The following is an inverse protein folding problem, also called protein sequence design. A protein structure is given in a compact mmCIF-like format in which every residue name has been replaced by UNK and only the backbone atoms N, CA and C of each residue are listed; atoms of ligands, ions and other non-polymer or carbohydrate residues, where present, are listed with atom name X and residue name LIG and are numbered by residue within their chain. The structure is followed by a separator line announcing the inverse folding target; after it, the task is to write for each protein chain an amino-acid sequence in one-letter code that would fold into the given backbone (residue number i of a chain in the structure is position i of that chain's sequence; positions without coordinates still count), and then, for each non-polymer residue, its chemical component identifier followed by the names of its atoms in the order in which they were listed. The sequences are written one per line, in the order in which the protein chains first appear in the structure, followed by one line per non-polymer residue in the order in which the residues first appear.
data_IF_151909704792
#
_entry.id   IF_151909704792
#
_cell.length_a   1.000
_cell.length_b   1.000
_cell.length_c   1.000
_cell.angle_alpha   90.00
_cell.angle_beta   90.00
_cell.angle_gamma   90.00
#
_symmetry.space_group_name_H-M   'P 1'
#
loop_
_entity.id
_entity.type
_entity.pdbx_description
1 polymer ?
#
# COMPACT_ATOMS: atom_id res chain seq x y z
N UNK A 1 -7.97 -2.57 12.37
CA UNK A 1 -7.74 -3.14 13.32
C UNK A 1 -7.79 -5.02 12.63
N UNK A 2 -5.92 -5.19 12.47
CA UNK A 2 -6.01 -6.49 12.34
C UNK A 2 -5.30 -6.68 13.39
N UNK A 3 -5.43 -7.89 14.06
CA UNK A 3 -4.93 -8.23 15.65
C UNK A 3 -3.65 -9.58 15.13
N UNK A 4 -2.80 -9.31 15.45
CA UNK A 4 -1.84 -10.03 15.84
C UNK A 4 -1.65 -10.71 17.06
N UNK A 5 -1.87 -11.92 17.01
CA UNK A 5 -1.85 -13.31 18.20
C UNK A 5 -0.54 -14.49 17.83
N UNK A 6 0.26 -14.36 18.61
CA UNK A 6 1.68 -14.85 19.03
C UNK A 6 1.00 -16.40 18.65
N UNK A 7 0.19 -17.30 18.65
CA UNK A 7 -0.91 -18.11 18.48
C UNK A 7 -1.34 -18.48 17.27
N UNK A 8 -1.59 -17.89 16.42
CA UNK A 8 -1.56 -18.80 15.09
C UNK A 8 -3.13 -18.64 14.74
N UNK A 9 -4.22 -17.66 15.34
CA UNK A 9 -5.59 -17.36 14.64
C UNK A 9 -5.89 -16.50 15.36
N UNK A 10 -6.05 -15.55 14.12
CA UNK A 10 -7.62 -15.06 13.67
C UNK A 10 -7.16 -13.35 13.03
N UNK A 11 -8.04 -13.32 11.76
CA UNK A 11 -8.13 -12.55 11.02
C UNK A 11 -9.46 -11.67 11.66
N UNK A 12 -10.17 -10.46 11.40
CA UNK A 12 -10.81 -9.29 10.29
C UNK A 12 -10.37 -8.19 10.29
N UNK A 13 -10.41 -7.73 9.09
CA UNK A 13 -10.95 -5.94 9.39
C UNK A 13 -12.34 -5.19 8.71
N UNK A 14 -12.65 -4.75 9.44
CA UNK A 14 -14.00 -3.59 9.27
C UNK A 14 -13.99 -2.48 10.64
N UNK A 15 -14.03 -1.53 10.22
CA UNK A 15 -14.09 -0.48 11.69
C UNK A 15 -15.84 -0.48 11.76
N UNK A 16 -16.53 -1.76 11.47
CA UNK A 16 -18.11 -0.97 11.93
C UNK A 16 -18.17 -2.98 12.26
N UNK A 17 -17.76 -3.73 13.21
CA UNK A 17 -18.35 -4.60 14.15
C UNK A 17 -19.16 -5.86 13.38
N UNK A 18 -19.54 -6.38 12.09
CA UNK A 18 -19.77 -7.63 11.59
C UNK A 18 -18.54 -8.23 11.21
N UNK A 19 -18.64 -9.33 12.01
CA UNK A 19 -17.91 -10.34 10.87
C UNK A 19 -18.22 -11.01 10.20
N UNK A 20 -17.11 -11.19 9.15
CA UNK A 20 -17.09 -11.51 8.02
C UNK A 20 -16.76 -13.05 7.29
N UNK A 21 -17.89 -13.66 6.44
CA UNK A 21 -17.80 -14.79 6.26
C UNK A 21 -16.86 -14.86 5.04
N UNK A 22 -16.17 -15.53 5.29
CA UNK A 22 -14.48 -16.18 4.28
C UNK A 22 -12.92 -15.80 5.00
N UNK A 23 -12.55 -16.55 5.94
CA UNK A 23 -11.25 -16.44 6.29
C UNK A 23 -9.87 -16.41 5.03
N UNK A 24 -9.27 -15.06 4.69
CA UNK A 24 -8.00 -15.39 3.96
C UNK A 24 -6.68 -15.68 4.77
N UNK A 25 -6.21 -17.07 4.88
CA UNK A 25 -4.90 -17.12 5.45
C UNK A 25 -4.01 -15.85 5.31
N UNK A 26 -3.41 -16.22 6.04
CA UNK A 26 -2.10 -14.93 5.71
C UNK A 26 -1.02 -15.60 5.58
N UNK A 27 -0.54 -15.26 4.65
CA UNK A 27 0.99 -16.37 4.05
C UNK A 27 2.10 -15.46 4.56
N UNK A 28 3.20 -16.34 5.46
CA UNK A 28 4.38 -15.73 5.54
C UNK A 28 5.64 -16.49 5.02
N UNK A 29 5.36 -17.83 4.52
CA UNK A 29 6.23 -18.54 3.84
C UNK A 29 7.03 -17.98 2.59
N UNK A 30 7.02 -17.15 2.01
CA UNK A 30 7.35 -16.59 0.38
C UNK A 30 6.18 -17.38 -0.28
N UNK A 31 5.36 -18.40 0.05
CA UNK A 31 3.91 -19.12 -0.89
C UNK A 31 2.97 -17.78 -2.09
N UNK A 32 3.26 -16.66 -1.33
CA UNK A 32 2.19 -15.79 -1.92
C UNK A 32 2.95 -15.22 -3.63
N UNK A 33 4.49 -15.73 -3.70
CA UNK A 33 4.85 -16.01 -5.01
C UNK A 33 4.97 -16.77 -5.60
N UNK A 34 4.62 -17.03 -6.95
CA UNK A 34 4.52 -18.37 -8.03
C UNK A 34 5.14 -17.97 -9.43
N UNK A 35 6.04 -18.51 -9.79
CA UNK A 35 6.67 -18.02 -10.78
C UNK A 35 6.97 -17.02 -11.28
N UNK A 36 7.52 -16.08 -10.16
CA UNK A 36 7.57 -14.51 -10.58
C UNK A 36 6.42 -13.80 -10.46
N UNK A 37 5.16 -14.14 -9.96
CA UNK A 37 3.94 -13.99 -10.25
C UNK A 37 3.54 -14.19 -8.86
N UNK A 38 2.42 -12.43 -8.45
CA UNK A 38 1.57 -12.48 -7.64
C UNK A 38 0.52 -13.37 -7.35
N UNK A 39 0.08 -14.48 -6.08
CA UNK A 39 -1.25 -14.65 -6.28
C UNK A 39 -2.17 -14.18 -6.12
N UNK A 40 -3.76 -14.89 -6.81
CA UNK A 40 -4.95 -14.14 -6.48
C UNK A 40 -5.45 -14.27 -5.10
N UNK A 41 -6.46 -13.64 -4.72
CA UNK A 41 -7.24 -13.34 -3.54
C UNK A 41 -6.61 -14.08 -2.21
N UNK A 42 -4.88 -13.49 -2.02
CA UNK A 42 -4.35 -13.73 -0.78
C UNK A 42 -4.16 -12.54 0.18
N UNK A 43 -4.06 -12.75 1.49
CA UNK A 43 -3.02 -11.81 2.27
C UNK A 43 -1.23 -12.64 2.44
N UNK A 44 -0.46 -11.44 2.37
CA UNK A 44 0.73 -11.61 2.90
C UNK A 44 1.44 -10.29 3.44
N UNK A 45 2.44 -11.12 4.35
CA UNK A 45 3.66 -10.26 4.52
C UNK A 45 4.67 -9.82 3.78
N UNK A 46 5.45 -9.51 3.15
CA UNK A 46 6.86 -9.39 2.59
C UNK A 46 7.42 -7.52 3.26
N UNK A 47 8.69 -7.41 2.78
CA UNK A 47 9.87 -6.79 3.59
C UNK A 47 10.59 -7.11 4.63
N UNK A 48 11.37 -6.21 4.79
CA UNK A 48 12.23 -6.22 6.08
C UNK A 48 11.44 -6.44 7.42
N UNK A 49 10.36 -5.79 7.35
CA UNK A 49 9.93 -5.13 8.57
C UNK A 49 8.12 -5.82 8.53
N UNK A 50 7.84 -7.19 8.02
CA UNK A 50 7.00 -7.93 7.60
C UNK A 50 5.42 -6.78 6.97
N UNK A 51 5.32 -6.30 6.66
CA UNK A 51 4.26 -4.91 6.05
C UNK A 51 3.44 -6.27 5.31
N UNK A 52 1.94 -6.08 5.73
CA UNK A 52 0.90 -6.78 5.24
C UNK A 52 0.54 -5.95 3.50
N UNK A 53 0.23 -6.99 3.32
CA UNK A 53 -0.45 -6.47 1.34
C UNK A 53 -1.69 -7.57 0.95
N UNK A 54 -2.65 -7.26 0.40
CA UNK A 54 -3.90 -7.97 -0.15
C UNK A 54 -3.95 -8.17 -1.56
N UNK A 55 -4.01 -9.21 -2.05
CA UNK A 55 -4.72 -9.21 -3.69
C UNK A 55 -5.41 -9.09 -3.72
N UNK A 56 -6.79 -8.90 -4.89
CA UNK A 56 -7.50 -9.16 -5.31
C UNK A 56 -7.57 -10.44 -6.17
N UNK A 57 -8.93 -10.93 -6.94
CA UNK A 57 -9.51 -12.43 -7.94
C UNK A 57 -8.05 -12.06 -9.31
N UNK A 58 -7.29 -10.75 -9.81
CA UNK A 58 -6.57 -11.07 -10.51
C UNK A 58 -5.31 -11.13 -10.66
N UNK A 59 -5.11 -11.04 -8.99
CA UNK A 59 -3.59 -10.96 -8.34
C UNK A 59 -3.01 -9.63 -8.28
N UNK A 60 -3.57 -8.84 -8.85
CA UNK A 60 -2.92 -7.02 -8.61
C UNK A 60 -3.46 -6.83 -6.83
N UNK A 61 -2.15 -6.01 -6.78
CA UNK A 61 -2.70 -5.64 -5.13
C UNK A 61 -3.72 -4.47 -4.63
N UNK A 62 -4.07 -4.59 -3.87
CA UNK A 62 -5.33 -3.80 -3.54
C UNK A 62 -5.05 -3.63 -2.07
N UNK A 63 -4.29 -3.73 -1.37
CA UNK A 63 -4.01 -3.28 -0.33
C UNK A 63 -2.59 -3.26 0.47
N UNK A 64 -2.14 -2.40 1.13
CA UNK A 64 -0.87 -2.45 1.85
C UNK A 64 -1.06 -1.77 3.13
N UNK A 65 -0.42 -2.42 4.28
CA UNK A 65 -0.55 -1.66 5.88
C UNK A 65 0.33 -2.04 6.35
N UNK A 66 1.16 -0.88 7.21
CA UNK A 66 1.94 -1.37 8.11
C UNK A 66 1.50 -0.88 9.35
N UNK A 67 1.15 -1.55 10.62
CA UNK A 67 0.77 -0.40 12.17
C UNK A 67 2.15 0.15 12.61
N UNK A 68 3.08 -0.19 12.63
CA UNK A 68 3.87 0.47 12.78
C UNK A 68 5.23 0.13 11.64
N UNK A 69 5.32 1.42 11.00
CA UNK A 69 6.41 2.12 9.80
C UNK A 69 7.24 2.07 10.91
N UNK A 70 8.59 1.49 10.20
CA UNK A 70 9.79 1.42 10.60
C UNK A 70 11.19 1.92 9.23
N UNK A 71 12.10 2.17 9.69
CA UNK A 71 12.85 2.13 8.62
C UNK A 71 14.14 1.15 8.49
N UNK A 72 14.32 0.85 7.27
CA UNK A 72 15.29 0.03 6.66
C UNK A 72 16.20 -0.32 7.61
N UNK A 73 16.71 -1.63 7.64
CA UNK A 73 17.81 -1.78 8.87
C UNK A 73 19.33 -2.86 8.19
N UNK A 74 19.08 -2.53 6.43
CA UNK A 74 19.54 -3.02 5.27
C UNK A 74 20.36 -1.65 5.22
N UNK A 75 21.99 -1.75 4.77
CA UNK A 75 22.62 -0.63 4.36
C UNK A 75 22.57 -0.26 2.99
N UNK A 76 22.92 0.78 2.28
CA UNK A 76 22.26 1.18 1.21
C UNK A 76 21.10 0.97 0.30
N UNK A 77 20.80 1.33 -1.05
CA UNK A 77 19.56 0.76 -1.63
C UNK A 77 19.56 -0.18 -2.41
N UNK A 78 18.58 -1.07 -2.17
CA UNK A 78 18.56 -2.54 -2.94
C UNK A 78 17.98 -2.31 -4.40
N UNK A 79 18.68 -3.30 -5.56
CA UNK A 79 17.33 -2.80 -6.47
C UNK A 79 16.05 -3.47 -6.80
N UNK A 80 15.26 -3.07 -7.43
CA UNK A 80 13.69 -3.76 -7.94
C UNK A 80 13.49 -3.86 -8.98
N UNK A 81 12.59 -4.23 -9.22
CA UNK A 81 11.84 -5.24 -10.34
C UNK A 81 11.56 -4.47 -11.09
N UNK A 82 11.66 -3.71 -12.32
CA UNK A 82 11.39 -2.52 -13.13
C UNK A 82 10.09 -2.96 -13.79
N UNK A 83 9.76 -4.54 -14.24
CA UNK A 83 8.51 -4.86 -14.53
C UNK A 83 7.23 -5.20 -14.17
N UNK A 84 6.61 -4.14 -13.93
CA UNK A 84 5.46 -3.93 -13.15
C UNK A 84 4.29 -4.55 -14.34
N UNK A 85 2.96 -4.89 -13.71
CA UNK A 85 2.16 -5.08 -14.62
C UNK A 85 1.64 -4.20 -15.16
N UNK A 86 0.92 -4.23 -16.83
CA UNK A 86 0.32 -2.91 -17.61
C UNK A 86 1.29 -1.70 -17.43
N UNK A 87 2.62 -1.78 -16.98
CA UNK A 87 3.49 -0.42 -16.86
C UNK A 87 3.16 0.20 -18.17
N UNK A 88 3.01 1.45 -18.41
CA UNK A 88 2.81 2.32 -19.91
C UNK A 88 4.19 3.23 -19.59
N UNK A 89 4.71 3.87 -21.02
CA UNK A 89 5.53 5.13 -20.97
C UNK A 89 5.49 6.25 -20.13
N UNK A 90 6.08 6.52 -19.44
CA UNK A 90 6.24 7.73 -18.25
C UNK A 90 5.45 7.36 -16.93
N UNK A 91 5.23 5.46 -17.03
CA UNK A 91 5.23 4.66 -15.25
C UNK A 91 6.80 4.40 -14.93
N UNK A 92 7.15 4.26 -13.43
CA UNK A 92 7.51 3.71 -12.50
C UNK A 92 7.47 2.91 -12.15
N UNK A 93 8.59 1.74 -11.89
CA UNK A 93 7.64 0.37 -10.77
C UNK A 93 7.64 1.03 -9.16
N UNK A 94 6.95 1.39 -9.00
CA UNK A 94 6.44 2.51 -7.85
C UNK A 94 5.99 1.28 -6.33
N UNK A 95 6.89 2.00 -5.26
CA UNK A 95 7.12 0.67 -4.20
C UNK A 95 5.64 1.50 -3.64
N UNK A 96 4.95 0.81 -2.99
CA UNK A 96 3.71 0.84 -2.04
C UNK A 96 4.40 1.38 -0.55
N UNK A 97 5.19 -0.02 -0.50
CA UNK A 97 6.13 1.01 0.94
C UNK A 97 7.35 1.12 0.80
N UNK A 98 8.34 1.78 0.16
CA UNK A 98 9.41 2.32 -0.10
C UNK A 98 11.14 1.54 0.36
N UNK A 99 12.18 1.18 -0.67
CA UNK A 99 13.11 0.31 0.13
C UNK A 99 13.61 1.17 1.34
N UNK A 100 13.55 2.51 1.84
CA UNK A 100 13.68 3.51 2.94
C UNK A 100 13.29 3.22 4.30
N UNK A 101 12.29 2.41 3.88
CA UNK A 101 10.88 1.82 4.91
C UNK A 101 11.05 -0.04 5.04
N UNK A 102 12.24 -0.53 4.73
CA UNK A 102 12.52 -1.84 4.28
C UNK A 102 11.38 -2.95 3.56
N UNK A 103 10.79 -2.11 2.57
CA UNK A 103 10.02 -2.52 1.49
C UNK A 103 10.39 -3.09 0.73
N UNK A 104 9.87 -4.65 0.19
CA UNK A 104 10.34 -5.23 -0.83
C UNK A 104 10.81 -4.53 -2.56
N UNK A 105 11.69 -4.69 -3.06
CA UNK A 105 11.80 -4.64 -3.89
C UNK A 105 11.47 -5.56 -5.25
N UNK A 106 10.68 -6.46 -4.95
CA UNK A 106 10.01 -7.30 -5.82
C UNK A 106 8.48 -7.09 -5.87
N UNK A 107 7.93 -7.51 -6.88
CA UNK A 107 6.49 -7.65 -7.55
C UNK A 107 5.87 -7.62 -6.63
N UNK A 108 5.97 -8.26 -5.55
CA UNK A 108 4.88 -8.53 -4.46
C UNK A 108 4.80 -6.89 -3.44
N UNK A 109 5.33 -6.10 -3.79
CA UNK A 109 5.65 -4.40 -3.20
C UNK A 109 5.00 -3.26 -3.88
N UNK A 110 5.12 -3.90 -5.61
CA UNK A 110 5.41 -2.66 -6.56
C UNK A 110 4.08 -2.64 -7.40
N UNK A 111 3.98 -1.43 -8.18
CA UNK A 111 3.04 -1.25 -8.88
C UNK A 111 3.62 -0.42 -9.93
N UNK A 112 2.83 -0.11 -10.96
CA UNK A 112 2.77 0.77 -12.01
C UNK A 112 2.48 1.98 -11.73
N UNK A 113 3.19 2.88 -11.24
CA UNK A 113 2.88 4.43 -10.90
C UNK A 113 3.57 5.54 -11.93
N UNK A 114 2.57 6.40 -12.44
CA UNK A 114 2.95 7.41 -12.70
C UNK A 114 4.19 8.29 -12.23
N UNK A 115 5.31 8.84 -13.30
CA UNK A 115 6.62 9.16 -12.88
C UNK A 115 6.26 10.47 -11.97
N UNK A 116 5.60 11.15 -12.38
CA UNK A 116 5.03 12.39 -10.98
C UNK A 116 4.78 12.03 -9.70
N UNK A 117 3.40 10.93 -9.78
CA UNK A 117 2.73 10.77 -8.84
C UNK A 117 4.27 9.62 -7.65
N UNK A 118 5.05 9.02 -7.87
CA UNK A 118 6.59 8.38 -7.84
C UNK A 118 7.02 9.41 -6.95
N UNK A 119 7.43 10.46 -7.78
CA UNK A 119 8.68 11.33 -7.58
C UNK A 119 8.23 12.66 -6.56
N UNK A 120 6.98 12.93 -6.35
CA UNK A 120 7.20 14.16 -6.32
C UNK A 120 5.65 14.15 -4.63
N UNK A 121 4.83 13.10 -4.99
CA UNK A 121 3.51 13.26 -3.93
C UNK A 121 4.15 11.66 -3.17
N UNK A 122 4.66 10.36 -3.21
CA UNK A 122 4.61 9.85 -2.71
C UNK A 122 5.89 10.20 -1.75
N UNK A 123 6.96 10.48 -2.38
CA UNK A 123 8.08 11.01 -2.04
C UNK A 123 7.86 12.29 -0.67
N UNK A 124 7.15 13.02 -1.02
CA UNK A 124 6.80 13.83 0.34
C UNK A 124 6.41 13.14 1.50
N UNK A 125 5.18 12.17 1.76
CA UNK A 125 4.52 11.48 2.06
C UNK A 125 5.91 10.71 2.91
N UNK A 126 6.18 9.99 2.30
CA UNK A 126 7.73 9.40 2.58
C UNK A 126 8.84 9.47 3.51
N UNK A 127 8.94 11.07 3.11
CA UNK A 127 9.79 12.00 3.70
C UNK A 127 9.33 12.50 5.18
N UNK A 128 8.22 12.97 4.96
CA UNK A 128 6.80 13.32 6.52
C UNK A 128 7.29 11.98 7.39
N UNK A 129 6.97 10.54 6.45
CA UNK A 129 7.07 9.83 7.87
C UNK A 129 8.57 8.86 8.28
N UNK A 130 9.34 9.30 7.40
CA UNK A 130 10.48 8.91 7.80
C UNK A 130 11.19 9.86 8.68
N UNK A 131 10.99 11.49 8.68
CA UNK A 131 11.23 12.29 9.34
C UNK A 131 10.83 12.19 11.25
N UNK A 132 9.65 11.46 11.06
CA UNK A 132 8.46 11.67 12.28
C UNK A 132 9.06 9.92 13.08
N UNK A 133 9.32 9.18 12.18
CA UNK A 133 10.18 8.05 12.93
C UNK A 133 11.63 7.87 13.38
N UNK A 134 12.25 8.99 12.93
CA UNK A 134 13.28 9.43 13.71
C UNK A 134 13.43 10.52 14.27
N UNK A 135 12.33 10.87 14.73
CA UNK A 135 12.02 11.99 16.08
C UNK A 135 11.31 11.29 17.00
N UNK A 136 11.43 9.44 16.65
CA UNK A 136 10.82 8.65 17.93
C UNK A 136 9.32 8.43 17.64
N UNK A 137 8.60 8.64 17.07
CA UNK A 137 7.29 9.15 16.77
C UNK A 137 6.16 7.44 16.13
N UNK A 138 5.82 7.11 16.55
CA UNK A 138 4.72 5.96 16.04
C UNK A 138 4.16 6.07 14.39
N UNK A 139 4.38 5.62 13.42
CA UNK A 139 3.56 6.28 12.40
C UNK A 139 3.31 4.30 11.43
N UNK A 140 1.36 4.40 11.36
CA UNK A 140 0.87 3.70 10.86
C UNK A 140 0.04 4.14 9.41
N UNK A 141 0.07 3.05 8.60
CA UNK A 141 0.33 3.42 7.20
C UNK A 141 -0.80 2.24 6.82
N UNK A 142 -2.03 2.80 5.89
CA UNK A 142 -2.50 2.04 5.17
C UNK A 142 -3.14 2.81 3.91
N UNK A 143 -2.62 1.48 2.71
CA UNK A 143 -2.87 2.56 1.52
C UNK A 143 -3.49 1.67 0.41
N UNK A 144 -5.07 2.20 0.47
CA UNK A 144 -5.85 1.38 -0.79
C UNK A 144 -5.45 1.74 -2.16
N UNK A 145 -5.34 0.60 -2.72
CA UNK A 145 -4.94 0.50 -4.16
C UNK A 145 -5.94 0.86 -5.05
N UNK A 146 -6.71 1.44 -6.16
CA UNK A 146 -8.41 1.41 -7.06
C UNK A 146 -7.81 0.78 -8.30
N UNK A 147 -8.66 0.32 -8.78
CA UNK A 147 -7.95 0.06 -10.46
C UNK A 147 -9.18 0.27 -11.01
N UNK A 148 -9.18 0.49 -12.63
CA UNK A 148 -10.54 0.13 -13.56
C UNK A 148 -10.55 -1.31 -14.14
N UNK A 149 -11.91 -1.21 -14.18
CA UNK A 149 -12.24 -2.30 -14.92
C UNK A 149 -11.21 -2.91 -15.71
N UNK A 150 -11.26 -4.64 -16.20
CA UNK A 150 -10.04 -4.73 -16.91
C UNK A 150 -8.26 -4.54 -16.30
N UNK A 151 -7.97 -3.56 -16.26
CA UNK A 151 -6.89 -2.83 -15.96
C UNK A 151 -5.61 -3.60 -14.53
N UNK A 152 -4.57 -3.98 -14.98
CA UNK A 152 -3.34 -4.43 -13.86
C UNK A 152 -3.08 -2.94 -13.29
N UNK A 153 -3.23 -1.92 -14.16
CA UNK A 153 -2.17 -0.38 -13.65
C UNK A 153 -3.18 0.12 -12.45
N UNK A 154 -2.84 0.59 -11.51
CA UNK A 154 -3.61 1.53 -10.63
C UNK A 154 -3.88 2.82 -11.09
N UNK A 155 -5.37 3.18 -10.98
CA UNK A 155 -6.10 4.22 -11.15
C UNK A 155 -6.27 5.01 -9.98
N UNK A 156 -6.06 5.25 -8.59
CA UNK A 156 -5.92 5.98 -8.10
C UNK A 156 -5.05 5.44 -6.77
N UNK A 157 -4.70 5.90 -5.39
CA UNK A 157 -4.17 5.63 -4.33
C UNK A 157 -4.68 5.85 -2.92
N UNK A 158 -5.46 5.74 -2.07
CA UNK A 158 -6.37 6.34 -0.90
C UNK A 158 -4.65 6.15 0.23
N UNK A 159 -4.39 7.00 0.72
CA UNK A 159 -3.05 6.69 1.82
C UNK A 159 -4.00 7.28 3.06
N UNK A 160 -4.56 6.95 3.93
CA UNK A 160 -4.65 6.66 5.45
C UNK A 160 -2.84 6.87 6.01
N UNK A 161 -2.86 7.50 7.22
CA UNK A 161 -1.78 7.33 8.02
C UNK A 161 -1.99 7.67 9.33
N UNK A 162 -1.04 7.36 10.30
CA UNK A 162 -1.10 8.01 11.98
C UNK A 162 0.21 8.49 12.21
N UNK A 163 0.54 9.83 12.88
CA UNK A 163 1.80 9.70 13.27
C UNK A 163 0.96 10.26 14.77
N UNK A 164 1.70 9.06 16.02
CA UNK A 164 1.30 9.55 17.33
C UNK A 164 0.11 10.22 17.54
N UNK A 165 -1.30 9.17 16.79
CA UNK A 165 -2.37 9.14 16.87
C UNK A 165 -3.03 10.69 16.23
N UNK A 166 -2.03 11.16 15.41
CA UNK A 166 -2.92 12.09 14.90
C UNK A 166 -3.05 11.75 12.89
N UNK A 167 -4.40 11.47 12.53
CA UNK A 167 -4.70 10.71 11.31
C UNK A 167 -4.59 12.03 10.84
N UNK A 168 -4.52 11.53 9.62
CA UNK A 168 -4.25 11.94 7.99
C UNK A 168 -4.93 10.98 6.81
N UNK A 169 -5.23 12.22 6.13
CA UNK A 169 -5.92 11.36 4.61
C UNK A 169 -5.11 11.78 3.19
N UNK A 170 -4.69 11.65 2.56
CA UNK A 170 -4.38 11.34 0.95
C UNK A 170 -5.08 10.59 -0.12
N UNK A 171 -5.17 11.12 -1.17
CA UNK A 171 -5.81 10.54 -2.13
C UNK A 171 -5.02 11.05 -3.69
N UNK A 172 -4.34 10.08 -4.63
CA UNK A 172 -3.88 10.13 -5.16
C UNK A 172 -4.16 9.62 -6.52
N UNK A 173 -4.70 10.60 -7.88
CA UNK A 173 -5.09 9.67 -9.23
C UNK A 173 -3.44 9.63 -9.92
N UNK A 174 -3.85 8.57 -10.83
CA UNK A 174 -2.34 7.84 -11.81
C UNK A 174 -2.89 8.93 -12.90
N UNK A 175 -3.81 9.10 -13.46
CA UNK A 175 -4.37 9.84 -14.73
C UNK A 175 -4.60 11.20 -14.45
N UNK A 176 -4.08 12.01 -15.52
CA UNK A 176 -4.37 13.31 -15.81
C UNK A 176 -5.78 13.34 -16.36
N UNK A 177 -6.68 13.19 -15.54
CA UNK A 177 -8.51 13.31 -16.18
C UNK A 177 -8.94 14.33 -15.02
N UNK A 178 -9.25 16.08 -16.11
CA UNK A 178 -10.37 16.65 -15.43
C UNK A 178 -11.40 16.33 -14.67
N UNK A 179 -11.96 15.39 -15.20
CA UNK A 179 -13.46 14.86 -14.61
C UNK A 179 -13.72 14.49 -13.29
N UNK A 180 -12.38 13.93 -12.85
CA UNK A 180 -11.67 13.77 -11.52
C UNK A 180 -11.77 14.94 -10.31
N UNK A 181 -11.34 16.11 -10.78
CA UNK A 181 -11.50 17.12 -10.05
C UNK A 181 -13.03 17.46 -9.73
N UNK A 182 -13.53 16.83 -10.02
CA UNK A 182 -15.12 16.94 -9.69
C UNK A 182 -15.50 16.12 -8.85
N UNK A 183 -15.02 14.45 -8.65
CA UNK A 183 -14.93 13.86 -7.98
C UNK A 183 -14.31 14.13 -6.45
N UNK A 184 -13.25 14.30 -6.98
CA UNK A 184 -12.05 14.72 -5.04
C UNK A 184 -12.62 15.71 -4.64
N UNK A 185 -13.45 17.15 -5.11
CA UNK A 185 -14.24 17.91 -4.90
C UNK A 185 -15.47 17.33 -3.60
N UNK A 186 -16.37 16.37 -4.44
CA UNK A 186 -17.44 16.23 -3.82
C UNK A 186 -17.32 14.86 -2.60
N UNK A 187 -16.02 14.61 -3.36
CA UNK A 187 -15.61 13.18 -2.08
C UNK A 187 -15.19 14.13 -0.73
N UNK A 188 -14.50 15.37 -0.59
CA UNK A 188 -13.85 15.84 0.05
C UNK A 188 -14.69 16.38 0.63
N UNK A 189 -15.67 17.30 0.17
CA UNK A 189 -17.53 18.13 0.25
C UNK A 189 -17.70 16.82 1.60
N UNK A 190 -18.13 15.91 1.20
CA UNK A 190 -19.01 15.08 2.00
C UNK A 190 -18.34 14.02 3.40
N UNK A 191 -16.66 15.07 3.39
CA UNK A 191 -15.94 14.48 4.70
C UNK A 191 -15.82 15.89 5.74
N UNK A 192 -16.30 16.71 5.16
CA UNK A 192 -16.42 18.35 6.27
C UNK A 192 -18.17 18.54 6.70
N UNK A 193 -18.46 17.49 6.86
CA UNK A 193 -20.03 17.47 7.33
C UNK A 193 -20.29 16.48 8.59
N UNK A 194 -18.89 16.47 9.15
CA UNK A 194 -18.83 15.25 10.36
C UNK A 194 -18.00 15.68 11.42
#
# INVERSE_FOLDING_TARGET
MYIDTKNGKKLYLSKKGHAVKGYKKLITDGSHMKKGKLRANIIYRTGEHHYIYETNSKGVIVHAYADDLQLKIHEGRKPHNPKTPDKQEGDHAGHLVADRFGGSGDLDSLVSQAKKVNLKHYKNLEDTWAKAIKEGKKVSVDIKIHYEEGSLRPKSFEVEYEIDGNAYKKLYATRRNLKWRKYLKMYLWRFKQI
#
